data_IF_404200172048
#
_entry.id   IF_404200172048
#
_cell.length_a   1.000
_cell.length_b   1.000
_cell.length_c   1.000
_cell.angle_alpha   90.00
_cell.angle_beta   90.00
_cell.angle_gamma   90.00
#
_symmetry.space_group_name_H-M   'P 1'
#
loop_
_entity.id
_entity.type
_entity.pdbx_description
1 polymer ?
#
# COMPACT_ATOMS: atom_id res chain seq x y z
N UNK A 1 -16.08 -6.55 42.23
CA UNK A 1 -14.87 -7.42 41.45
C UNK A 1 -15.36 -6.38 40.07
N UNK A 2 -14.17 -5.43 39.73
CA UNK A 2 -14.58 -4.51 38.92
C UNK A 2 -13.43 -4.95 37.64
N UNK A 3 -13.93 -5.31 36.96
CA UNK A 3 -13.15 -5.74 35.82
C UNK A 3 -12.57 -4.30 34.92
N UNK A 4 -11.50 -3.73 35.52
CA UNK A 4 -10.88 -2.58 34.39
C UNK A 4 -10.33 -3.20 33.17
N UNK A 5 -11.51 -3.08 32.30
CA UNK A 5 -10.43 -3.39 31.27
C UNK A 5 -10.12 -1.95 30.70
N UNK A 6 -9.00 -1.88 30.15
CA UNK A 6 -7.86 -0.89 29.89
C UNK A 6 -8.36 -0.55 28.21
N UNK A 7 -8.41 0.39 27.47
CA UNK A 7 -8.99 0.63 26.25
C UNK A 7 -7.45 -0.01 25.83
N UNK A 8 -7.50 -1.19 24.80
CA UNK A 8 -6.35 -1.60 24.29
C UNK A 8 -5.65 -0.47 23.29
N UNK A 9 -4.60 0.24 23.42
CA UNK A 9 -3.77 1.34 22.18
C UNK A 9 -3.70 0.22 21.24
N UNK A 10 -4.81 0.27 20.39
CA UNK A 10 -4.72 -0.64 18.90
C UNK A 10 -5.49 0.73 18.06
N UNK A 11 -5.45 1.67 18.07
CA UNK A 11 -5.84 2.64 16.75
C UNK A 11 -4.89 3.86 16.76
N UNK A 12 -3.88 3.86 16.40
CA UNK A 12 -3.49 4.87 15.59
C UNK A 12 -2.56 4.87 14.27
N UNK A 13 -3.19 3.69 13.90
CA UNK A 13 -2.57 2.91 12.50
C UNK A 13 -2.99 3.52 11.08
N UNK A 14 -4.63 4.13 11.28
CA UNK A 14 -5.13 4.58 9.85
C UNK A 14 -5.05 5.88 9.21
N UNK A 15 -4.74 6.86 9.83
CA UNK A 15 -4.70 7.72 8.77
C UNK A 15 -2.91 8.45 8.70
N UNK A 16 -2.14 7.37 8.21
CA UNK A 16 -1.38 7.54 7.20
C UNK A 16 -1.59 8.72 5.87
N UNK A 17 -0.96 9.87 5.48
CA UNK A 17 -1.46 10.27 4.46
C UNK A 17 -1.41 9.32 3.66
N UNK A 18 -2.73 9.43 2.49
CA UNK A 18 -1.84 8.76 1.07
C UNK A 18 -1.19 8.42 0.65
N UNK A 19 0.08 9.64 0.58
CA UNK A 19 1.43 9.71 -0.05
C UNK A 19 2.01 8.71 0.44
N UNK A 20 2.37 8.53 2.05
CA UNK A 20 2.78 7.17 2.83
C UNK A 20 2.93 5.82 2.43
N UNK A 21 1.66 6.17 2.07
CA UNK A 21 1.13 4.59 1.74
C UNK A 21 1.52 4.42 0.97
N UNK A 22 1.72 5.17 -0.39
CA UNK A 22 2.05 4.97 -1.99
C UNK A 22 3.54 5.02 -1.65
N UNK A 23 4.07 5.62 -0.47
CA UNK A 23 5.68 5.40 -0.58
C UNK A 23 6.17 4.01 -0.20
N UNK A 24 5.47 3.67 0.77
CA UNK A 24 6.33 2.42 1.17
C UNK A 24 5.37 1.16 0.91
N UNK A 25 3.85 1.59 -0.69
CA UNK A 25 4.05 0.06 -1.60
C UNK A 25 5.42 0.48 -2.36
N UNK A 26 5.92 1.39 -3.10
CA UNK A 26 7.03 1.45 -4.26
C UNK A 26 7.88 1.16 -3.10
N UNK A 27 8.44 1.50 -2.33
CA UNK A 27 9.89 1.00 -1.68
C UNK A 27 9.90 -0.66 -1.71
N UNK A 28 8.73 -0.98 -1.04
CA UNK A 28 8.47 -2.90 -1.23
C UNK A 28 8.62 -3.25 -2.15
N UNK A 29 7.86 -2.92 -3.45
CA UNK A 29 7.77 -3.03 -5.20
C UNK A 29 9.18 -3.43 -5.56
N UNK A 30 9.89 -1.74 -5.68
CA UNK A 30 10.95 -1.86 -5.82
C UNK A 30 11.98 -2.68 -5.58
N UNK A 31 12.34 -3.07 -4.32
CA UNK A 31 12.87 -4.17 -3.91
C UNK A 31 12.63 -5.45 -4.54
N UNK A 32 11.21 -5.86 -3.94
CA UNK A 32 11.08 -7.48 -5.22
C UNK A 32 10.92 -7.41 -6.57
N UNK A 33 10.90 -6.10 -7.24
CA UNK A 33 10.90 -6.22 -8.56
C UNK A 33 12.45 -5.56 -9.43
N UNK A 34 13.52 -5.11 -8.53
CA UNK A 34 14.91 -4.67 -8.68
C UNK A 34 15.30 -5.73 -9.82
N UNK A 35 16.12 -5.13 -10.39
CA UNK A 35 16.43 -5.79 -11.84
C UNK A 35 15.31 -6.50 -12.99
N UNK A 36 14.29 -6.94 -12.63
CA UNK A 36 13.24 -7.45 -13.42
C UNK A 36 12.47 -5.79 -14.00
N UNK A 37 12.28 -4.95 -13.58
CA UNK A 37 11.36 -4.16 -13.67
C UNK A 37 11.99 -2.56 -13.47
N UNK A 38 11.96 -1.64 -14.10
CA UNK A 38 12.11 -0.07 -14.24
C UNK A 38 11.61 0.34 -12.84
N UNK A 39 12.60 1.79 -11.85
CA UNK A 39 11.81 1.93 -10.96
C UNK A 39 10.78 3.01 -10.55
N UNK A 40 11.06 3.45 -12.32
CA UNK A 40 9.43 4.25 -12.65
C UNK A 40 8.85 3.62 -13.06
N UNK A 41 8.68 2.71 -13.28
CA UNK A 41 7.50 2.05 -13.56
C UNK A 41 6.67 1.22 -12.61
N UNK A 42 7.13 1.22 -11.64
CA UNK A 42 6.89 0.43 -10.05
C UNK A 42 5.89 2.18 -9.96
N UNK A 43 7.05 2.88 -9.63
CA UNK A 43 5.91 4.37 -9.00
C UNK A 43 4.98 4.98 -10.18
N UNK A 44 4.90 4.46 -11.54
CA UNK A 44 3.77 5.01 -11.92
C UNK A 44 2.56 3.44 -11.31
N UNK A 45 3.04 2.55 -11.53
CA UNK A 45 1.67 1.41 -11.47
C UNK A 45 0.65 1.66 -10.36
N UNK A 46 1.58 1.90 -8.98
CA UNK A 46 1.41 2.26 -7.64
C UNK A 46 0.95 3.56 -7.66
N UNK A 47 0.89 4.72 -8.68
CA UNK A 47 -0.12 5.77 -8.26
C UNK A 47 -0.89 5.82 -9.25
N UNK A 48 -0.87 4.80 -10.51
CA UNK A 48 -2.48 4.68 -10.79
C UNK A 48 -3.37 3.66 -10.13
N UNK A 49 -2.92 2.59 -9.33
CA UNK A 49 -3.23 1.76 -8.77
C UNK A 49 -4.27 2.85 -7.19
N UNK A 50 -3.88 3.52 -6.87
CA UNK A 50 -3.82 4.71 -5.76
C UNK A 50 -5.14 5.71 -6.17
N UNK A 51 -4.92 5.96 -7.63
CA UNK A 51 -5.78 6.35 -7.98
C UNK A 51 -7.09 6.52 -8.43
N UNK A 52 -7.03 4.95 -9.25
CA UNK A 52 -8.10 3.38 -8.95
C UNK A 52 -8.75 3.36 -7.75
N UNK A 53 -8.12 3.29 -6.42
CA UNK A 53 -8.65 3.18 -5.44
C UNK A 53 -8.79 4.31 -4.46
N UNK A 54 -9.22 5.79 -5.10
CA UNK A 54 -9.34 6.71 -5.07
C UNK A 54 -10.93 6.93 -4.21
N UNK A 55 -11.91 5.76 -4.42
CA UNK A 55 -12.81 5.87 -3.57
C UNK A 55 -12.95 5.02 -2.55
N UNK A 56 -11.99 4.46 -2.08
CA UNK A 56 -11.44 3.25 -1.10
C UNK A 56 -11.69 3.45 -0.01
N UNK A 57 -12.16 2.67 0.88
CA UNK A 57 -11.72 3.21 2.90
C UNK A 57 -9.92 3.39 2.89
N UNK A 58 -9.64 4.04 3.40
CA UNK A 58 -8.00 4.90 3.81
C UNK A 58 -7.81 3.82 4.93
N UNK A 59 -8.25 3.24 5.66
CA UNK A 59 -7.51 2.15 6.54
C UNK A 59 -7.48 1.12 5.33
N UNK A 60 -7.78 0.74 4.64
CA UNK A 60 -7.09 -0.62 3.69
C UNK A 60 -5.94 0.05 2.51
N UNK A 61 -6.32 0.97 2.33
CA UNK A 61 -5.52 1.60 0.98
C UNK A 61 -4.18 1.27 0.71
N UNK A 62 -3.26 0.76 1.90
CA UNK A 62 -2.22 0.33 1.67
C UNK A 62 -1.84 -0.60 0.86
N UNK A 63 -2.66 -1.94 1.76
CA UNK A 63 -2.99 -3.24 1.33
C UNK A 63 -3.29 -3.36 -0.04
N UNK A 64 -4.42 -2.75 -0.68
CA UNK A 64 -5.07 -2.75 -1.71
C UNK A 64 -4.35 -2.16 -2.93
N UNK A 65 -3.64 -0.89 -2.83
CA UNK A 65 -2.56 -0.62 -3.93
C UNK A 65 -1.39 -1.58 -3.81
N UNK A 66 -0.98 -2.25 -2.87
CA UNK A 66 0.21 -3.06 -3.52
C UNK A 66 -0.33 -4.24 -3.79
N UNK A 67 -1.27 -4.78 -3.58
CA UNK A 67 -1.73 -5.99 -4.18
C UNK A 67 -2.52 -5.66 -5.43
N UNK A 68 -2.73 -4.85 -6.08
CA UNK A 68 -3.46 -4.16 -6.87
C UNK A 68 -1.57 -4.00 -8.22
N UNK A 69 -0.96 -3.06 -7.60
CA UNK A 69 0.41 -3.13 -8.35
C UNK A 69 1.39 -4.18 -8.25
N UNK A 70 1.27 -5.08 -7.40
CA UNK A 70 1.65 -6.84 -7.28
C UNK A 70 1.27 -7.44 -8.90
N UNK A 71 -0.12 -7.65 -8.57
CA UNK A 71 -0.59 -8.13 -10.31
C UNK A 71 -0.61 -7.45 -11.58
N UNK A 72 -0.35 -5.61 -11.52
CA UNK A 72 0.02 -5.27 -12.54
C UNK A 72 1.30 -5.40 -13.16
N UNK A 73 2.23 -5.46 -12.65
CA UNK A 73 3.89 -5.57 -12.68
C UNK A 73 4.05 -7.48 -12.79
N UNK A 74 3.12 -7.86 -12.14
CA UNK A 74 3.13 -9.59 -12.80
C UNK A 74 2.82 -9.92 -14.06
N UNK A 75 1.69 -8.93 -14.71
CA UNK A 75 1.40 -8.68 -15.68
C UNK A 75 2.05 -8.26 -17.35
N UNK A 76 2.97 -7.38 -16.31
CA UNK A 76 4.38 -6.64 -17.27
C UNK A 76 5.63 -7.76 -17.29
N UNK A 77 5.83 -8.49 -16.18
CA UNK A 77 6.80 -9.19 -16.62
C UNK A 77 6.95 -10.82 -17.42
N UNK A 78 5.50 -11.02 -17.57
CA UNK A 78 5.03 -12.80 -18.13
C UNK A 78 5.13 -12.50 -19.66
#
# INVERSE_FOLDING_TARGET
MTLTVPPSSSDSSSELPWDAAVEQAVDRLRGEYAGRVRPQLVVRVVRESRRDLGGSPVGALPELVERLARYRLGTHVG
#
